data_IF_530036156246
#
_entry.id   IF_530036156246
#
_cell.length_a   1.000
_cell.length_b   1.000
_cell.length_c   1.000
_cell.angle_alpha   90.00
_cell.angle_beta   90.00
_cell.angle_gamma   90.00
#
_symmetry.space_group_name_H-M   'P 1'
#
loop_
_entity.id
_entity.type
_entity.pdbx_description
1 polymer ?
#
# COMPACT_ATOMS: atom_id res chain seq x y z
N UNK A 1 0.53 -8.73 13.87
CA UNK A 1 1.26 -9.81 12.96
C UNK A 1 3.06 -10.14 13.17
N UNK A 2 3.70 -9.05 12.86
CA UNK A 2 5.59 -9.18 13.18
C UNK A 2 6.29 -9.58 14.48
N UNK A 3 5.49 -8.61 15.30
CA UNK A 3 5.83 -8.98 16.77
C UNK A 3 6.19 -10.62 17.33
N UNK A 4 4.26 -10.95 17.02
CA UNK A 4 4.42 -12.38 17.07
C UNK A 4 5.00 -13.43 16.42
N UNK A 5 5.51 -13.06 15.17
CA UNK A 5 6.17 -13.87 14.42
C UNK A 5 7.38 -13.95 15.24
N UNK A 6 7.97 -12.38 15.20
CA UNK A 6 9.73 -12.83 15.85
C UNK A 6 9.11 -13.73 17.80
N UNK A 7 8.03 -13.46 18.17
CA UNK A 7 8.07 -14.07 19.28
C UNK A 7 7.91 -16.01 19.24
N UNK A 8 7.27 -16.25 17.84
CA UNK A 8 7.33 -17.44 17.37
C UNK A 8 8.91 -18.16 16.99
N UNK A 9 10.00 -17.16 16.71
CA UNK A 9 11.19 -17.40 16.29
C UNK A 9 11.11 -17.66 15.20
N UNK A 10 10.43 -16.88 14.19
CA UNK A 10 10.01 -17.17 12.69
C UNK A 10 11.09 -15.55 12.28
N UNK A 11 11.72 -16.04 11.06
CA UNK A 11 12.58 -14.57 10.82
C UNK A 11 11.81 -13.78 9.67
N UNK A 12 11.42 -12.40 9.15
CA UNK A 12 11.42 -11.88 8.23
C UNK A 12 12.70 -11.26 7.35
N UNK A 13 13.00 -11.76 6.22
CA UNK A 13 11.91 -12.29 5.07
C UNK A 13 12.38 -13.53 4.82
N UNK A 14 13.28 -14.56 5.40
CA UNK A 14 13.83 -15.66 5.13
C UNK A 14 12.53 -16.87 5.31
N UNK A 15 11.96 -16.81 7.07
CA UNK A 15 11.36 -17.96 6.83
C UNK A 15 10.12 -17.44 6.13
N UNK A 16 9.30 -16.42 6.40
CA UNK A 16 7.87 -15.68 5.71
C UNK A 16 8.39 -14.34 5.37
N UNK A 17 7.86 -13.88 3.89
CA UNK A 17 7.59 -12.75 3.11
C UNK A 17 6.42 -12.05 3.64
N UNK A 18 6.53 -10.88 3.99
CA UNK A 18 5.40 -10.00 4.09
C UNK A 18 5.47 -8.91 3.31
N UNK A 19 4.34 -8.53 2.80
CA UNK A 19 4.53 -6.97 1.93
C UNK A 19 2.79 -6.68 3.10
N UNK A 20 2.91 -5.07 3.12
CA UNK A 20 1.76 -4.84 3.73
C UNK A 20 1.15 -3.69 2.88
N UNK A 21 0.01 -3.09 2.91
CA UNK A 21 -1.20 -1.98 2.45
C UNK A 21 -0.63 -0.80 2.94
N UNK A 22 -1.18 0.03 2.05
CA UNK A 22 -1.17 1.80 2.44
C UNK A 22 0.02 2.71 2.42
N UNK A 23 1.13 1.70 2.95
CA UNK A 23 2.59 2.40 3.11
C UNK A 23 2.79 3.33 4.27
N UNK A 24 2.05 2.94 5.35
CA UNK A 24 2.35 3.62 6.08
C UNK A 24 3.41 4.07 7.26
N UNK A 25 3.75 4.47 7.89
CA UNK A 25 4.92 4.73 8.71
C UNK A 25 5.24 3.56 9.83
N UNK A 26 4.06 2.89 10.32
CA UNK A 26 4.04 1.42 10.66
C UNK A 26 4.94 0.44 9.90
N UNK A 27 4.71 0.49 8.16
CA UNK A 27 5.79 -0.32 6.99
C UNK A 27 6.88 0.49 6.98
N UNK A 28 7.26 1.21 7.23
CA UNK A 28 9.11 2.29 7.52
C UNK A 28 9.56 2.09 8.68
N UNK A 29 8.95 2.03 9.89
CA UNK A 29 9.80 1.80 11.20
C UNK A 29 9.19 0.65 11.79
N UNK A 30 8.90 -0.20 11.28
CA UNK A 30 8.64 -1.84 12.02
C UNK A 30 10.31 -2.55 11.51
N UNK A 31 10.64 -3.51 12.45
CA UNK A 31 11.61 -4.35 12.48
C UNK A 31 11.47 -5.91 12.02
N UNK A 32 11.58 -6.45 11.04
CA UNK A 32 12.59 -5.39 9.85
C UNK A 32 11.42 -4.40 9.17
N UNK A 33 11.91 -3.42 8.46
CA UNK A 33 11.10 -2.66 7.77
C UNK A 33 10.22 -3.08 6.38
N UNK A 34 8.59 -3.10 6.33
CA UNK A 34 8.13 -3.74 5.59
C UNK A 34 7.96 -3.05 3.82
N UNK A 35 7.72 -3.94 2.92
CA UNK A 35 7.73 -3.70 1.77
C UNK A 35 6.01 -3.36 1.67
N UNK A 36 5.69 -2.81 0.82
CA UNK A 36 4.54 -1.85 1.01
C UNK A 36 3.60 -1.85 -0.08
N UNK A 37 2.49 -1.65 -0.56
CA UNK A 37 1.54 -1.08 -1.46
C UNK A 37 0.83 0.27 -1.46
N UNK A 38 1.62 1.34 -1.70
CA UNK A 38 1.56 2.40 -1.90
C UNK A 38 -0.10 2.63 -2.94
N UNK A 39 -0.62 3.46 -2.07
CA UNK A 39 -1.92 3.46 -3.33
C UNK A 39 -2.33 5.15 -3.16
N UNK A 40 -1.15 5.50 -2.76
CA UNK A 40 -1.90 7.33 -3.02
C UNK A 40 -3.31 7.70 -2.85
N UNK A 41 -3.56 7.72 -2.09
CA UNK A 41 -4.87 7.81 -0.99
C UNK A 41 -5.31 9.45 -1.27
N UNK A 42 -4.08 10.23 -1.44
CA UNK A 42 -4.34 11.93 -1.32
C UNK A 42 -4.63 11.85 -3.06
N UNK A 43 -4.13 11.37 -3.97
CA UNK A 43 -3.87 11.81 -5.52
C UNK A 43 -5.31 10.97 -6.03
N UNK A 44 -6.37 9.66 -5.38
CA UNK A 44 -7.25 9.18 -4.86
C UNK A 44 -8.52 10.26 -4.62
N UNK A 45 -7.83 10.62 -3.85
CA UNK A 45 -9.22 11.85 -3.11
C UNK A 45 -9.37 13.32 -4.14
N UNK A 46 -8.24 13.42 -4.75
CA UNK A 46 -8.34 14.55 -5.50
C UNK A 46 -9.36 14.22 -6.71
N UNK A 47 -9.11 13.10 -7.04
CA UNK A 47 -9.64 12.59 -8.39
C UNK A 47 -11.34 12.24 -7.78
N UNK A 48 -11.60 11.69 -6.84
CA UNK A 48 -12.74 11.50 -6.24
C UNK A 48 -13.53 12.86 -6.40
N UNK A 49 -12.84 14.15 -5.89
CA UNK A 49 -13.46 15.68 -5.82
C UNK A 49 -13.51 16.19 -7.02
N UNK A 50 -12.32 15.67 -8.01
CA UNK A 50 -12.91 16.26 -9.48
C UNK A 50 -13.96 15.59 -10.20
N UNK A 51 -14.01 14.15 -9.91
CA UNK A 51 -15.36 13.60 -10.15
C UNK A 51 -16.72 14.24 -9.85
N UNK A 52 -16.90 14.53 -8.63
CA UNK A 52 -17.73 15.10 -7.69
C UNK A 52 -18.43 16.43 -8.54
N UNK A 53 -17.07 17.43 -8.61
CA UNK A 53 -17.36 18.67 -8.98
C UNK A 53 -18.15 18.41 -10.54
N UNK A 54 -17.43 17.66 -11.67
CA UNK A 54 -17.98 17.33 -12.70
C UNK A 54 -19.49 17.14 -12.98
N UNK A 55 -20.17 15.76 -11.78
CA UNK A 55 -21.10 15.66 -11.62
C UNK A 55 -21.94 17.06 -11.07
N UNK A 56 -21.84 17.66 -10.38
CA UNK A 56 -22.20 18.93 -10.16
C UNK A 56 -22.65 20.33 -11.28
N UNK A 57 -21.77 19.89 -12.09
CA UNK A 57 -21.29 20.91 -13.44
C UNK A 57 -22.50 20.12 -14.30
N UNK A 58 -22.93 19.41 -14.31
CA UNK A 58 -23.87 18.59 -15.25
C UNK A 58 -23.49 17.40 -16.28
N UNK A 59 -21.85 17.00 -16.08
CA UNK A 59 -21.87 15.58 -16.97
C UNK A 59 -22.30 14.97 -16.77
N UNK A 60 -23.15 14.41 -18.00
CA UNK A 60 -23.76 12.85 -17.65
C UNK A 60 -23.02 11.96 -17.73
N UNK A 61 -21.93 11.74 -18.13
CA UNK A 61 -21.45 10.04 -18.09
C UNK A 61 -20.28 10.48 -16.88
N UNK A 62 -20.07 9.39 -15.96
CA UNK A 62 -18.97 9.40 -14.94
C UNK A 62 -18.13 9.02 -15.31
N UNK A 63 -16.65 9.80 -15.68
CA UNK A 63 -15.08 9.53 -15.62
C UNK A 63 -15.02 8.90 -14.65
N UNK A 64 -14.11 7.31 -15.69
CA UNK A 64 -12.92 6.65 -14.94
C UNK A 64 -11.95 6.78 -14.61
N UNK A 65 -11.61 7.45 -13.61
CA UNK A 65 -9.82 7.89 -13.06
C UNK A 65 -9.11 6.47 -12.47
N UNK A 66 -8.06 6.02 -13.07
CA UNK A 66 -7.12 4.98 -12.32
C UNK A 66 -5.99 5.93 -12.03
N UNK A 67 -5.86 5.57 -10.30
CA UNK A 67 -4.74 5.91 -9.80
C UNK A 67 -3.96 4.56 -9.64
N UNK A 68 -2.53 4.21 -10.55
CA UNK A 68 -2.21 3.36 -9.73
C UNK A 68 -1.09 3.03 -8.86
N UNK A 69 -1.52 1.61 -8.37
CA UNK A 69 -0.74 1.76 -6.90
C UNK A 69 1.22 1.62 -7.48
N UNK A 70 2.02 1.36 -6.34
CA UNK A 70 2.96 1.36 -6.57
C UNK A 70 3.77 0.02 -5.45
N UNK A 71 4.48 -1.09 -5.82
CA UNK A 71 4.91 -1.64 -4.73
C UNK A 71 6.40 -0.66 -4.14
N UNK A 72 6.30 -0.26 -2.79
CA UNK A 72 7.55 -0.27 -2.15
C UNK A 72 8.62 -0.99 -1.45
N UNK A 73 9.45 -1.51 -1.93
CA UNK A 73 10.25 -2.86 -1.26
C UNK A 73 10.84 -1.84 -0.04
N UNK A 74 11.32 -3.01 0.31
CA UNK A 74 12.36 -2.64 1.67
C UNK A 74 12.57 -3.92 1.96
N UNK A 75 12.82 -5.08 1.58
CA UNK A 75 13.27 -6.50 1.76
C UNK A 75 12.30 -7.13 2.78
N UNK A 76 11.49 -7.16 2.73
CA UNK A 76 10.58 -8.02 3.87
C UNK A 76 10.19 -8.92 3.11
N UNK A 77 10.39 -9.54 1.89
CA UNK A 77 10.38 -10.41 1.05
C UNK A 77 11.23 -11.20 0.01
N UNK A 78 11.83 -12.20 0.11
CA UNK A 78 12.91 -12.74 0.20
C UNK A 78 12.71 -13.89 -0.91
N UNK A 79 13.65 -13.73 -1.99
CA UNK A 79 13.47 -14.77 -3.19
C UNK A 79 13.65 -16.27 -2.25
N UNK A 80 12.80 -17.51 -3.50
CA UNK A 80 13.15 -18.78 -3.20
C UNK A 80 14.25 -18.91 -4.67
N UNK A 81 14.86 -19.41 -4.32
CA UNK A 81 16.40 -20.10 -5.64
C UNK A 81 15.55 -21.56 -5.09
#
# INVERSE_FOLDING_TARGET
MVKALQECGRQIPDDIGIIAFNNTSFSEFSNPPLSSVEVFLKESAECAVLCMNMLWDGIQFPKKIIVPCMLVDRGSVGTRE
#
